data_IF_670367558127
#
_entry.id   IF_670367558127
#
_cell.length_a   1.000
_cell.length_b   1.000
_cell.length_c   1.000
_cell.angle_alpha   90.00
_cell.angle_beta   90.00
_cell.angle_gamma   90.00
#
_symmetry.space_group_name_H-M   'P 1'
#
loop_
_entity.id
_entity.type
_entity.pdbx_description
1 polymer ?
#
# COMPACT_ATOMS: atom_id res chain seq x y z
N UNK A 1 10.89 0.71 11.27
CA UNK A 1 9.42 0.76 10.40
C UNK A 1 8.83 -0.93 10.39
N UNK A 2 8.08 -1.51 11.61
CA UNK A 2 7.26 -2.43 11.01
C UNK A 2 6.02 -2.59 10.17
N UNK A 3 5.46 -3.78 9.49
CA UNK A 3 4.49 -4.02 8.81
C UNK A 3 4.06 -5.32 9.18
N UNK A 4 2.88 -5.14 9.09
CA UNK A 4 1.75 -6.26 9.41
C UNK A 4 0.76 -6.27 8.48
N UNK A 5 0.39 -7.24 8.28
CA UNK A 5 -0.97 -7.40 7.22
C UNK A 5 -1.94 -8.83 8.32
N UNK A 6 -3.14 -7.67 8.30
CA UNK A 6 -3.89 -8.29 8.70
C UNK A 6 -5.33 -8.51 8.34
N UNK A 7 -6.24 -9.87 8.79
CA UNK A 7 -7.39 -10.15 8.35
C UNK A 7 -8.21 -9.96 9.91
N UNK A 8 -8.98 -9.05 9.55
CA UNK A 8 -9.90 -8.59 10.99
C UNK A 8 -11.18 -9.28 10.75
N UNK A 9 -12.43 -9.36 12.17
CA UNK A 9 -13.21 -10.00 12.16
C UNK A 9 -14.44 -8.82 12.44
N UNK A 10 -13.56 -8.06 12.57
CA UNK A 10 -14.67 -6.46 12.76
C UNK A 10 -13.86 -5.74 11.71
N UNK A 11 -14.82 -4.64 10.82
CA UNK A 11 -14.39 -4.13 10.17
C UNK A 11 -13.54 -2.52 10.72
N UNK A 12 -12.29 -2.07 9.66
CA UNK A 12 -11.59 -1.12 10.29
C UNK A 12 -11.69 -0.02 9.52
N UNK A 13 -12.02 1.52 9.97
CA UNK A 13 -12.44 2.49 9.94
C UNK A 13 -11.10 3.47 9.51
N UNK A 14 -11.47 5.01 9.22
CA UNK A 14 -10.67 5.52 9.16
C UNK A 14 -10.43 6.27 10.68
N UNK A 15 -11.40 6.28 11.53
CA UNK A 15 -11.24 6.55 13.09
C UNK A 15 -9.77 6.12 13.72
N UNK A 16 -9.38 5.05 13.36
CA UNK A 16 -8.32 4.19 13.69
C UNK A 16 -7.16 5.00 13.46
N UNK A 17 -6.80 5.35 12.10
CA UNK A 17 -5.74 6.40 12.19
C UNK A 17 -5.29 7.61 12.66
N UNK A 18 -6.61 8.22 13.17
CA UNK A 18 -6.70 9.39 14.19
C UNK A 18 -6.48 9.06 15.56
N UNK A 19 -6.97 7.82 15.75
CA UNK A 19 -6.61 7.32 17.42
C UNK A 19 -5.02 7.13 17.50
N UNK A 20 -4.13 6.60 16.51
CA UNK A 20 -2.89 6.35 16.33
C UNK A 20 -2.28 6.85 15.60
N UNK A 21 -1.20 8.15 16.16
CA UNK A 21 -0.70 9.03 15.63
C UNK A 21 0.56 8.51 14.70
N UNK A 22 1.16 7.03 15.47
CA UNK A 22 2.35 6.14 15.22
C UNK A 22 2.16 5.44 14.32
N UNK A 23 1.31 5.23 13.94
CA UNK A 23 1.23 3.98 12.34
C UNK A 23 0.05 4.80 11.50
N UNK A 24 0.04 3.75 10.62
CA UNK A 24 -0.85 4.14 9.15
C UNK A 24 -1.27 2.44 9.26
N UNK A 25 -2.38 2.73 9.05
CA UNK A 25 -3.73 1.79 8.35
C UNK A 25 -4.19 1.91 6.77
N UNK A 26 -3.80 0.76 5.78
CA UNK A 26 -4.55 1.04 5.02
C UNK A 26 -5.22 -0.48 4.00
N UNK A 27 -6.05 -0.56 3.89
CA UNK A 27 -6.91 -1.22 2.99
C UNK A 27 -5.85 -1.85 1.44
N UNK A 28 -5.56 -3.27 2.20
CA UNK A 28 -3.99 -4.27 1.57
C UNK A 28 -5.06 -4.00 0.32
N UNK A 29 -6.36 -4.52 -0.10
CA UNK A 29 -6.78 -5.43 -1.30
C UNK A 29 -6.35 -4.79 -2.78
N UNK A 30 -5.49 -3.48 -2.76
CA UNK A 30 -4.88 -3.41 -3.94
C UNK A 30 -3.13 -3.37 -3.63
N UNK A 31 -3.21 -4.02 -2.54
CA UNK A 31 -1.45 -4.19 -2.96
C UNK A 31 -1.45 -5.68 -3.37
N UNK A 32 -0.25 -5.76 -4.11
CA UNK A 32 0.22 -6.78 -4.73
C UNK A 32 0.58 -7.90 -4.30
N UNK A 33 1.98 -7.50 -2.99
CA UNK A 33 2.63 -8.39 -2.30
C UNK A 33 3.22 -7.58 -1.28
N UNK A 34 4.02 -7.96 -0.38
CA UNK A 34 4.69 -7.02 0.85
C UNK A 34 5.44 -6.24 0.06
N UNK A 35 6.48 -6.61 -1.00
CA UNK A 35 7.50 -5.66 -1.26
C UNK A 35 6.87 -4.65 -2.21
N UNK A 36 5.81 -4.82 -2.91
CA UNK A 36 4.80 -3.60 -2.89
C UNK A 36 4.98 -2.85 -2.07
N UNK A 37 4.60 -2.61 -0.80
CA UNK A 37 4.45 -1.57 0.27
C UNK A 37 6.02 -1.82 0.49
N UNK A 38 6.93 -2.38 0.89
CA UNK A 38 8.07 -2.04 1.08
C UNK A 38 8.82 -1.26 0.30
N UNK A 39 9.01 -1.33 -0.97
CA UNK A 39 9.20 -0.20 -2.24
C UNK A 39 8.51 1.07 -1.67
N UNK A 40 7.68 1.06 -2.03
CA UNK A 40 6.58 2.49 -1.24
C UNK A 40 7.75 3.06 -0.19
N UNK A 41 8.03 2.55 0.81
CA UNK A 41 8.64 2.87 1.84
C UNK A 41 9.98 3.24 1.97
N UNK A 42 10.38 2.95 1.53
CA UNK A 42 12.09 3.56 0.51
C UNK A 42 11.45 4.58 -0.34
N UNK A 43 10.88 4.39 -1.36
CA UNK A 43 10.54 6.09 -2.10
C UNK A 43 10.18 7.25 -1.42
N UNK A 44 9.48 6.89 -0.37
CA UNK A 44 8.83 7.53 0.99
C UNK A 44 10.15 8.41 1.29
N UNK A 45 10.83 7.49 2.21
CA UNK A 45 12.18 7.63 2.45
C UNK A 45 13.59 8.64 1.85
N UNK A 46 13.62 8.45 0.29
CA UNK A 46 14.17 8.89 -0.65
C UNK A 46 13.35 10.03 -0.66
N UNK A 47 12.24 10.59 -0.63
CA UNK A 47 11.66 11.42 -0.61
C UNK A 47 11.96 12.80 0.29
N UNK A 48 11.53 12.22 0.52
CA UNK A 48 11.83 12.71 2.54
C UNK A 48 13.12 13.51 2.98
N UNK A 49 14.38 12.39 2.22
CA UNK A 49 15.74 12.73 2.33
C UNK A 49 15.82 13.87 1.45
N UNK A 50 15.29 14.26 0.71
CA UNK A 50 15.34 15.04 -0.76
C UNK A 50 15.11 16.07 -1.15
N UNK A 51 13.80 16.29 0.43
CA UNK A 51 12.95 17.03 0.06
C UNK A 51 12.00 17.55 -0.82
N UNK A 52 11.17 16.24 -1.32
CA UNK A 52 10.75 15.90 -3.01
C UNK A 52 9.39 15.62 -2.53
N UNK A 53 9.16 15.66 -1.31
CA UNK A 53 7.92 14.19 -0.51
C UNK A 53 6.86 15.37 -0.77
N UNK A 54 5.70 15.03 -1.11
CA UNK A 54 4.30 15.78 -1.05
C UNK A 54 3.50 15.93 -0.42
N UNK A 55 3.81 15.06 0.75
CA UNK A 55 2.96 15.18 1.91
C UNK A 55 3.93 15.54 3.14
N UNK A 56 4.02 16.39 4.02
CA UNK A 56 4.45 16.73 5.12
C UNK A 56 4.55 15.72 6.16
N UNK A 57 4.04 14.77 6.48
CA UNK A 57 3.43 13.01 6.96
C UNK A 57 4.31 12.14 6.22
N UNK A 58 5.14 11.52 6.73
CA UNK A 58 5.93 10.59 6.08
C UNK A 58 5.05 9.39 6.49
N UNK A 59 4.17 9.15 6.76
CA UNK A 59 2.94 8.29 6.48
C UNK A 59 2.09 7.90 4.98
N UNK A 60 1.74 9.14 5.43
CA UNK A 60 0.30 9.83 4.17
C UNK A 60 2.02 9.62 3.08
N UNK A 61 2.78 10.03 3.14
CA UNK A 61 4.16 10.09 1.51
C UNK A 61 3.94 8.57 1.13
N UNK A 62 4.06 7.51 2.32
CA UNK A 62 4.07 5.93 1.94
C UNK A 62 2.93 5.88 1.43
N UNK A 63 1.33 6.20 1.56
CA UNK A 63 0.77 5.47 0.90
C UNK A 63 0.34 6.57 -0.68
N UNK A 64 0.70 7.35 -0.59
CA UNK A 64 1.20 8.59 -2.11
C UNK A 64 2.11 7.57 -3.19
N UNK A 65 3.42 7.15 -2.18
CA UNK A 65 4.13 6.41 -3.63
C UNK A 65 3.60 5.05 -3.47
N UNK A 66 3.22 4.17 -2.50
CA UNK A 66 2.07 2.91 -3.13
C UNK A 66 1.01 3.42 -4.00
N UNK A 67 0.51 4.24 -4.17
CA UNK A 67 -0.37 4.07 -5.39
C UNK A 67 0.16 4.65 -6.71
N UNK A 68 1.38 4.90 -6.54
CA UNK A 68 2.18 5.23 -7.83
C UNK A 68 1.06 6.91 -8.37
N UNK A 69 0.42 7.86 -7.23
CA UNK A 69 -0.40 8.98 -7.66
C UNK A 69 0.45 9.91 -7.28
N UNK A 70 0.40 10.83 -8.07
CA UNK A 70 1.23 12.34 -7.36
C UNK A 70 -0.25 13.17 -6.64
N UNK A 71 -1.27 12.84 -6.70
CA UNK A 71 -2.08 13.35 -5.31
C UNK A 71 -2.60 12.81 -4.48
N UNK A 72 -2.51 13.19 -2.93
CA UNK A 72 -2.51 12.41 -1.76
C UNK A 72 -4.59 11.87 -2.18
N UNK A 73 -5.00 12.60 -2.36
CA UNK A 73 -6.84 12.34 -2.71
C UNK A 73 -6.52 10.68 -3.37
N UNK A 74 -6.35 10.77 -4.46
CA UNK A 74 -6.41 9.88 -5.19
C UNK A 74 -5.76 8.71 -4.55
N UNK A 75 -4.52 8.86 -3.92
CA UNK A 75 -3.37 7.51 -3.01
C UNK A 75 -4.88 6.80 -2.50
N UNK A 76 -5.77 7.57 -1.60
CA UNK A 76 -6.46 7.64 -0.61
C UNK A 76 -7.77 7.00 -1.09
N UNK A 77 -8.24 6.98 -2.37
CA UNK A 77 -8.86 6.68 -3.48
C UNK A 77 -8.60 5.15 -3.53
N UNK A 78 -7.74 4.77 -3.52
CA UNK A 78 -6.84 3.31 -3.51
C UNK A 78 -7.06 2.55 -2.13
N UNK A 79 -5.89 3.41 -1.87
CA UNK A 79 -5.81 2.64 -0.01
C UNK A 79 -6.31 2.99 0.74
N UNK A 80 -7.44 4.34 0.55
CA UNK A 80 -8.45 4.42 2.00
C UNK A 80 -9.02 3.24 2.53
N UNK A 81 -9.73 3.44 3.76
CA UNK A 81 -10.58 2.19 4.45
C UNK A 81 -11.43 3.06 4.38
N UNK A 82 -12.71 1.52 4.07
CA UNK A 82 -13.72 1.28 3.49
C UNK A 82 -14.89 0.33 3.92
N UNK A 83 -14.45 0.04 5.58
CA UNK A 83 -14.99 -0.56 6.32
C UNK A 83 -13.94 -2.10 5.99
N UNK A 84 -12.58 -1.90 6.17
CA UNK A 84 -11.68 -2.49 5.40
C UNK A 84 -11.61 -4.00 6.65
N UNK A 85 -11.78 -5.06 6.07
CA UNK A 85 -11.46 -6.41 6.91
C UNK A 85 -10.16 -6.96 6.70
N UNK A 86 -9.30 -6.12 5.40
CA UNK A 86 -8.14 -6.89 5.27
C UNK A 86 -7.21 -5.30 4.96
N UNK A 87 -6.16 -5.22 6.11
CA UNK A 87 -5.38 -4.26 6.05
C UNK A 87 -3.84 -4.18 6.07
N UNK A 88 -3.21 -3.22 5.89
CA UNK A 88 -1.50 -3.39 6.32
C UNK A 88 -1.44 -2.36 6.91
N UNK A 89 -0.54 -2.50 8.25
CA UNK A 89 -0.52 -1.82 9.38
C UNK A 89 0.82 -1.33 9.45
N UNK A 90 1.54 -0.19 9.33
CA UNK A 90 2.65 0.08 9.08
C UNK A 90 3.24 1.37 9.95
N UNK A 91 4.38 1.14 11.09
CA UNK A 91 4.73 1.83 11.83
C UNK A 91 6.03 1.68 12.90
N UNK A 92 6.35 2.77 13.82
CA UNK A 92 7.16 2.08 14.72
C UNK A 92 7.04 1.20 15.81
N UNK A 93 5.61 1.27 16.28
CA UNK A 93 5.15 0.28 16.98
C UNK A 93 3.28 -0.21 16.97
N UNK A 94 3.21 -1.18 16.70
CA UNK A 94 1.84 -1.45 16.30
C UNK A 94 0.88 -1.87 17.37
N UNK A 95 0.01 -1.06 17.83
CA UNK A 95 -0.80 -1.22 19.28
C UNK A 95 -1.46 -2.73 18.80
N UNK A 96 -1.34 -3.45 20.01
CA UNK A 96 -2.35 -4.99 20.50
C UNK A 96 -3.65 -4.42 20.71
N UNK A 97 -4.14 -3.52 20.85
CA UNK A 97 -4.83 -2.89 21.29
C UNK A 97 -6.09 -3.04 20.32
N UNK A 98 -5.44 -2.55 18.95
CA UNK A 98 -6.12 -2.41 17.85
C UNK A 98 -6.54 -3.86 16.81
N UNK A 99 -5.50 -4.79 17.56
CA UNK A 99 -5.42 -6.49 17.24
C UNK A 99 -6.89 -6.66 17.85
N UNK A 100 -7.06 -6.85 19.48
CA UNK A 100 -7.51 -7.41 20.12
C UNK A 100 -8.85 -6.79 19.78
N UNK A 101 -9.41 -5.27 19.62
CA UNK A 101 -10.80 -4.90 19.87
C UNK A 101 -11.16 -5.04 18.50
N UNK A 102 -10.73 -5.46 16.92
CA UNK A 102 -11.34 -5.82 15.87
C UNK A 102 -11.36 -7.17 15.45
N UNK A 103 -10.43 -7.96 16.68
CA UNK A 103 -10.37 -9.98 16.15
C UNK A 103 -9.30 -9.70 15.43
N UNK A 104 -8.00 -9.71 14.91
CA UNK A 104 -6.91 -9.87 13.84
C UNK A 104 -5.93 -10.57 14.17
N UNK A 105 -6.27 -11.19 12.87
CA UNK A 105 -4.90 -12.32 12.73
C UNK A 105 -3.66 -12.01 11.78
N UNK A 106 -2.93 -12.13 11.81
CA UNK A 106 -1.57 -12.08 10.85
C UNK A 106 -2.37 -12.92 9.67
N UNK A 107 -1.91 -12.16 8.20
CA UNK A 107 -1.92 -13.10 7.24
C UNK A 107 -1.11 -12.71 6.21
N UNK A 108 -0.73 -13.46 5.34
CA UNK A 108 -0.12 -13.38 4.12
C UNK A 108 -0.37 -12.63 3.10
N UNK A 109 0.07 -11.39 2.36
CA UNK A 109 -0.45 -10.72 1.05
C UNK A 109 0.20 -12.15 -0.12
N UNK A 110 -1.10 -12.78 -0.58
CA UNK A 110 -0.72 -13.84 -1.64
C UNK A 110 -1.44 -13.13 -2.80
N UNK A 111 -0.76 -12.93 -4.24
CA UNK A 111 -0.95 -12.71 -5.27
C UNK A 111 -1.93 -13.63 -6.15
N UNK A 112 -2.97 -13.85 -5.86
CA UNK A 112 -3.72 -14.51 -6.31
C UNK A 112 -4.43 -14.07 -7.94
N UNK A 113 -4.86 -14.78 -8.50
CA UNK A 113 -5.67 -14.08 -9.58
C UNK A 113 -6.70 -13.22 -9.54
N UNK A 114 -7.12 -13.07 -8.70
CA UNK A 114 -8.38 -11.79 -7.93
C UNK A 114 -7.08 -10.87 -7.83
N UNK A 115 -6.50 -10.77 -7.14
CA UNK A 115 -5.56 -10.14 -6.59
C UNK A 115 -5.13 -9.56 -7.73
N UNK A 116 -4.19 -10.45 -8.88
CA UNK A 116 -3.52 -10.00 -9.75
C UNK A 116 -4.83 -8.23 -10.65
N UNK A 117 -5.98 -9.69 -10.84
CA UNK A 117 -6.75 -8.67 -11.60
C UNK A 117 -7.65 -7.47 -11.33
N UNK A 118 -7.38 -7.13 -9.99
CA UNK A 118 -8.08 -5.87 -9.03
C UNK A 118 -6.76 -4.74 -9.39
N UNK A 119 -5.27 -5.83 -9.16
CA UNK A 119 -4.53 -4.77 -8.65
C UNK A 119 -3.91 -4.24 -10.71
N UNK A 120 -4.28 -5.18 -11.17
CA UNK A 120 -4.09 -4.73 -12.82
C UNK A 120 -4.90 -3.44 -13.28
N UNK A 121 -6.30 -3.85 -13.08
CA UNK A 121 -7.67 -2.66 -13.09
C UNK A 121 -7.03 -1.20 -12.19
N UNK A 122 -6.70 -1.68 -11.22
CA UNK A 122 -6.58 -0.14 -10.33
C UNK A 122 -5.51 0.71 -10.84
N UNK A 123 -3.93 0.05 -10.93
CA UNK A 123 -2.82 0.90 -11.57
C UNK A 123 -3.13 0.88 -13.14
N UNK A 124 -4.00 0.36 -13.98
CA UNK A 124 -4.63 0.55 -14.98
C UNK A 124 -3.19 0.10 -16.11
N UNK A 125 -2.86 -1.34 -15.81
CA UNK A 125 -2.00 -2.76 -16.28
C UNK A 125 -2.94 -3.31 -17.26
N UNK A 126 -2.34 -3.00 -18.55
CA UNK A 126 -2.98 -3.72 -19.48
C UNK A 126 -1.76 -5.47 -19.88
N UNK A 127 -2.61 -6.69 -20.23
CA UNK A 127 -1.77 -7.76 -20.20
C UNK A 127 -0.91 -7.52 -21.56
N UNK A 128 -1.14 -6.45 -22.42
CA UNK A 128 -0.06 -5.88 -23.33
C UNK A 128 1.10 -5.98 -22.84
N UNK A 129 1.51 -5.25 -21.62
CA UNK A 129 2.33 -4.48 -20.88
C UNK A 129 2.97 -5.42 -20.21
N UNK A 130 2.17 -6.50 -19.80
CA UNK A 130 2.84 -7.57 -18.58
C UNK A 130 3.46 -8.37 -20.05
N UNK A 131 2.51 -8.85 -20.92
CA UNK A 131 3.09 -9.77 -22.66
C UNK A 131 4.56 -9.44 -22.72
N UNK A 132 5.07 -8.34 -22.72
CA UNK A 132 6.31 -7.72 -23.27
C UNK A 132 7.67 -7.81 -22.56
N UNK A 133 6.95 -8.24 -20.86
CA UNK A 133 8.29 -9.12 -19.94
C UNK A 133 8.15 -10.18 -20.07
N UNK A 134 9.48 -11.02 -20.07
CA UNK A 134 10.10 -12.44 -20.20
C UNK A 134 10.02 -13.04 -18.62
N UNK A 135 8.77 -12.57 -18.05
CA UNK A 135 8.60 -12.58 -16.18
C UNK A 135 7.25 -13.52 -15.97
N UNK A 136 6.72 -13.81 -15.12
CA UNK A 136 5.85 -14.31 -14.73
C UNK A 136 4.96 -13.24 -14.10
N UNK A 137 3.44 -13.46 -14.71
CA UNK A 137 2.70 -11.61 -14.44
C UNK A 137 2.91 -11.44 -13.16
N UNK A 138 3.36 -11.58 -11.91
CA UNK A 138 3.10 -11.40 -10.61
C UNK A 138 4.42 -10.39 -10.66
N UNK A 139 6.04 -10.61 -11.76
CA UNK A 139 6.92 -9.75 -11.27
C UNK A 139 7.14 -8.87 -12.54
N UNK A 140 6.13 -8.93 -12.98
CA UNK A 140 6.05 -8.02 -14.26
C UNK A 140 5.28 -6.84 -13.99
N UNK A 141 3.97 -7.62 -13.44
CA UNK A 141 3.09 -6.41 -12.66
C UNK A 141 3.79 -6.00 -11.57
N UNK A 142 4.54 -6.12 -10.42
CA UNK A 142 5.54 -5.98 -9.49
C UNK A 142 6.39 -4.73 -10.49
N UNK A 143 7.26 -4.86 -11.63
CA UNK A 143 8.30 -4.21 -12.06
C UNK A 143 7.52 -3.21 -12.51
N UNK A 144 6.36 -3.02 -13.49
CA UNK A 144 5.35 -2.03 -14.14
C UNK A 144 5.41 -1.10 -13.03
N UNK A 145 4.58 -1.98 -11.63
CA UNK A 145 3.72 -0.66 -10.91
C UNK A 145 5.59 0.30 -9.57
N UNK A 146 6.53 -0.56 -9.58
CA UNK A 146 7.94 0.08 -9.08
C UNK A 146 7.96 1.32 -9.99
N UNK A 147 8.27 0.70 -11.21
CA UNK A 147 8.50 1.95 -12.46
C UNK A 147 7.74 3.42 -12.67
N UNK A 148 5.86 3.23 -12.84
CA UNK A 148 5.02 4.08 -12.32
C UNK A 148 5.00 4.49 -11.39
N UNK A 149 5.54 4.25 -9.99
CA UNK A 149 5.88 4.29 -8.66
C UNK A 149 7.28 5.41 -8.57
N UNK A 150 8.38 5.22 -9.21
CA UNK A 150 9.34 6.13 -9.63
C UNK A 150 9.14 7.31 -10.85
N UNK A 151 8.27 7.37 -11.72
CA UNK A 151 7.95 8.14 -12.86
C UNK A 151 7.43 8.73 -12.08
N UNK A 152 6.23 8.74 -11.51
CA UNK A 152 5.16 9.83 -10.72
C UNK A 152 5.68 10.84 -9.77
N UNK A 153 6.94 10.80 -9.60
CA UNK A 153 7.87 11.76 -9.09
C UNK A 153 9.05 12.06 -9.16
N UNK A 154 9.18 11.71 -10.30
CA UNK A 154 10.63 12.12 -11.31
C UNK A 154 10.75 13.49 -11.55
N UNK A 155 10.94 14.86 -10.84
CA UNK A 155 11.48 16.26 -10.68
C UNK A 155 12.74 16.32 -10.15
#
# INVERSE_FOLDING_TARGET
MIILFLKCRKPINKEIVERYKKIQVIDSRNLLCEEHLRYAIEQAKKAFERNQNISKDFFIEVVVRASAQNQIKKAFEIFGLRNSYEVAVFGEEIPKELIKEHGCEEMKITPDEERLRRVKKVFNVTDKEIATRKLSEKEALLGIIRERMALAFAE
#
